data_IF_633100260057
#
_entry.id   IF_633100260057
#
_cell.length_a   1.000
_cell.length_b   1.000
_cell.length_c   1.000
_cell.angle_alpha   90.00
_cell.angle_beta   90.00
_cell.angle_gamma   90.00
#
_symmetry.space_group_name_H-M   'P 1'
#
loop_
_entity.id
_entity.type
_entity.pdbx_description
1 polymer ?
#
# COMPACT_ATOMS: atom_id res chain seq x y z
N UNK A 1 17.95 8.20 36.77
CA UNK A 1 18.18 8.30 35.95
C UNK A 1 16.88 9.05 35.43
N UNK A 2 16.29 10.31 34.90
CA UNK A 2 15.31 11.32 34.20
C UNK A 2 15.76 10.93 32.66
N UNK A 3 15.13 9.50 31.86
CA UNK A 3 15.80 9.32 30.46
C UNK A 3 14.56 10.33 29.88
N UNK A 4 14.61 11.16 29.01
CA UNK A 4 14.15 11.95 27.88
C UNK A 4 14.06 11.50 26.42
N UNK A 5 12.94 11.22 25.97
CA UNK A 5 12.80 11.45 24.53
C UNK A 5 12.23 12.64 23.60
N UNK A 6 13.06 13.09 22.55
CA UNK A 6 11.96 13.93 21.60
C UNK A 6 11.21 13.21 21.41
N UNK A 7 11.06 11.91 20.75
CA UNK A 7 9.54 11.95 20.26
C UNK A 7 9.33 10.41 21.14
N UNK A 8 8.02 10.45 21.17
CA UNK A 8 7.17 9.26 21.29
C UNK A 8 6.07 8.63 20.62
N UNK A 9 6.40 7.79 20.05
CA UNK A 9 5.44 7.31 18.58
C UNK A 9 4.87 5.94 19.18
N UNK A 10 3.24 6.24 19.12
CA UNK A 10 2.43 5.22 19.75
C UNK A 10 1.99 4.47 18.63
N UNK A 11 2.46 3.37 18.64
CA UNK A 11 1.74 2.26 17.26
C UNK A 11 2.94 1.49 16.57
N UNK A 12 3.43 0.53 16.36
CA UNK A 12 4.46 0.09 15.69
C UNK A 12 4.00 -0.43 14.56
N UNK A 13 2.71 0.08 13.72
CA UNK A 13 2.56 0.05 12.70
C UNK A 13 3.21 0.07 11.31
N UNK A 14 2.84 0.29 9.89
CA UNK A 14 3.22 0.96 8.91
C UNK A 14 3.76 2.64 8.81
N UNK A 15 2.79 3.64 9.68
CA UNK A 15 3.14 4.35 9.86
C UNK A 15 4.35 5.29 10.84
N UNK A 16 3.78 4.22 11.73
CA UNK A 16 4.76 4.47 12.85
C UNK A 16 6.12 3.93 12.72
N UNK A 17 6.23 2.29 12.25
CA UNK A 17 7.66 2.42 11.87
C UNK A 17 8.23 3.06 10.53
N UNK A 18 7.62 3.35 9.80
CA UNK A 18 8.22 4.64 8.44
C UNK A 18 8.58 6.02 9.37
N UNK A 19 7.80 5.81 10.62
CA UNK A 19 8.24 7.38 11.39
C UNK A 19 9.34 7.18 12.04
N UNK A 20 9.78 6.25 12.38
CA UNK A 20 10.74 5.65 13.23
C UNK A 20 12.01 5.59 12.40
N UNK A 21 11.83 5.12 10.86
CA UNK A 21 12.98 5.18 10.06
C UNK A 21 13.34 6.62 9.75
N UNK A 22 12.35 7.27 9.73
CA UNK A 22 12.53 8.80 9.43
C UNK A 22 13.73 9.52 10.42
N UNK A 23 12.84 9.53 11.66
CA UNK A 23 13.43 9.73 12.72
C UNK A 23 15.27 9.28 12.95
N UNK A 24 15.28 7.82 13.17
CA UNK A 24 16.90 7.20 12.78
C UNK A 24 18.00 7.91 11.71
N UNK A 25 17.45 8.76 10.91
CA UNK A 25 18.24 9.39 9.98
C UNK A 25 18.67 10.79 10.49
N UNK A 26 18.25 11.21 11.46
CA UNK A 26 18.57 12.32 12.18
C UNK A 26 19.10 12.21 13.58
N UNK A 27 19.65 13.23 14.23
CA UNK A 27 19.87 13.17 15.48
C UNK A 27 18.68 12.75 17.10
N UNK A 28 17.68 12.49 16.12
CA UNK A 28 16.51 12.72 16.98
C UNK A 28 16.05 11.25 18.15
N UNK A 29 15.84 11.34 19.56
CA UNK A 29 15.91 10.19 20.01
C UNK A 29 14.50 9.41 20.43
N UNK A 30 13.85 8.50 20.13
CA UNK A 30 12.97 8.15 20.23
C UNK A 30 12.35 7.00 20.70
N UNK A 31 11.25 7.17 21.12
CA UNK A 31 10.50 5.08 22.23
C UNK A 31 9.37 5.02 20.98
N UNK A 32 9.03 3.54 21.05
CA UNK A 32 7.73 2.96 20.29
C UNK A 32 7.16 2.31 21.59
N UNK A 33 5.72 3.30 21.74
CA UNK A 33 5.22 2.41 22.47
C UNK A 33 3.99 0.98 21.51
N UNK A 34 3.82 0.38 22.20
CA UNK A 34 3.42 -1.40 21.19
C UNK A 34 2.38 -1.58 21.98
N UNK A 35 1.64 -2.27 21.47
CA UNK A 35 0.83 -3.30 22.39
C UNK A 35 0.40 -4.61 21.35
N UNK A 36 0.71 -5.70 21.52
CA UNK A 36 0.24 -6.83 20.82
C UNK A 36 -0.57 -7.87 20.57
N UNK A 37 -1.26 -7.58 21.75
CA UNK A 37 -2.46 -7.54 22.26
C UNK A 37 -3.71 -7.37 21.56
N UNK A 38 -3.77 -6.69 20.26
CA UNK A 38 -4.63 -6.15 19.33
C UNK A 38 -4.08 -6.37 17.66
N UNK A 39 -5.04 -7.18 17.23
CA UNK A 39 -4.42 -7.21 15.70
C UNK A 39 -4.75 -5.73 14.91
N UNK A 40 -3.26 -5.57 14.21
CA UNK A 40 -3.30 -3.44 13.71
C UNK A 40 -3.92 -4.00 12.42
N UNK A 41 -4.63 -2.36 11.92
CA UNK A 41 -4.93 -2.43 10.72
C UNK A 41 -3.90 -3.15 9.77
N UNK A 42 -2.09 -2.60 10.02
CA UNK A 42 -1.41 -2.86 9.04
C UNK A 42 -1.36 -4.54 9.22
N UNK A 43 -1.72 -5.53 10.43
CA UNK A 43 -1.38 -6.89 10.01
C UNK A 43 -2.72 -7.70 8.95
N UNK A 44 -3.76 -6.94 9.04
CA UNK A 44 -4.28 -7.32 7.83
C UNK A 44 -4.72 -6.99 6.95
N UNK A 45 -3.86 -5.97 6.06
CA UNK A 45 -3.88 -5.21 4.98
C UNK A 45 -3.38 -5.79 3.92
N UNK A 46 -3.72 -6.04 2.56
CA UNK A 46 -3.92 -6.59 1.65
C UNK A 46 -2.55 -6.31 1.02
N UNK A 47 -1.71 -5.15 1.57
CA UNK A 47 -0.88 -4.40 0.51
C UNK A 47 -0.81 -3.72 -0.52
N UNK A 48 -2.08 -3.72 -1.05
CA UNK A 48 -2.64 -3.58 -2.85
C UNK A 48 -2.38 -1.38 -2.38
N UNK A 49 -1.64 -1.02 -3.15
CA UNK A 49 -1.41 0.46 -3.73
C UNK A 49 -1.88 0.41 -4.98
N UNK A 50 -3.35 1.07 -4.82
CA UNK A 50 -3.90 1.31 -6.19
C UNK A 50 -4.06 3.01 -6.48
N UNK A 51 -4.08 3.58 -7.31
CA UNK A 51 -4.47 4.96 -7.70
C UNK A 51 -6.17 5.26 -8.17
N UNK A 52 -6.86 3.55 -8.36
CA UNK A 52 -8.62 4.07 -8.40
C UNK A 52 -8.52 3.47 -6.99
N UNK A 53 -9.77 4.14 -6.22
CA UNK A 53 -9.70 3.29 -4.91
C UNK A 53 -11.58 3.58 -5.14
N UNK A 54 -12.00 2.92 -3.73
CA UNK A 54 -13.12 2.65 -3.49
C UNK A 54 -14.43 2.48 -4.45
N UNK A 55 -15.65 2.88 -4.04
CA UNK A 55 -16.74 2.15 -4.76
C UNK A 55 -17.18 3.32 -6.25
N UNK A 56 -16.94 4.55 -5.64
CA UNK A 56 -16.62 5.78 -6.89
C UNK A 56 -15.98 5.35 -7.75
N UNK A 57 -15.17 4.71 -7.88
CA UNK A 57 -13.87 4.51 -8.31
C UNK A 57 -13.08 6.04 -8.90
N UNK A 58 -12.98 6.45 -7.58
CA UNK A 58 -12.15 7.95 -7.84
C UNK A 58 -10.70 7.57 -7.42
N UNK A 59 -10.10 7.91 -8.20
CA UNK A 59 -8.42 8.34 -8.29
C UNK A 59 -8.08 9.24 -7.51
N UNK A 60 -6.92 8.30 -6.53
CA UNK A 60 -6.51 8.75 -5.29
C UNK A 60 -5.24 10.25 -5.55
N UNK A 61 -5.98 11.64 -4.86
CA UNK A 61 -5.29 12.88 -5.15
C UNK A 61 -3.57 12.32 -4.77
N UNK A 62 -2.96 13.32 -5.39
CA UNK A 62 -1.30 12.63 -5.06
C UNK A 62 -0.83 11.87 -5.14
N UNK A 63 -1.72 11.24 -6.21
CA UNK A 63 -0.87 9.35 -6.14
C UNK A 63 0.54 9.26 -7.18
N UNK A 64 0.57 9.77 -7.97
CA UNK A 64 1.71 9.95 -8.33
C UNK A 64 3.21 10.09 -7.56
N UNK A 65 2.74 11.41 -6.80
CA UNK A 65 3.95 12.14 -5.76
C UNK A 65 3.88 11.08 -4.72
N UNK A 66 2.83 10.65 -3.96
CA UNK A 66 3.07 9.90 -3.03
C UNK A 66 3.84 8.24 -3.46
N UNK A 67 2.97 8.09 -4.57
CA UNK A 67 3.89 6.54 -5.13
C UNK A 67 5.40 6.32 -4.92
N UNK A 68 5.97 8.20 -5.53
CA UNK A 68 7.45 8.13 -6.19
C UNK A 68 8.04 8.07 -4.94
N UNK A 69 7.27 8.94 -4.26
CA UNK A 69 7.77 8.83 -2.47
C UNK A 69 7.96 7.50 -1.81
N UNK A 70 6.97 6.80 -1.61
CA UNK A 70 6.75 5.65 -0.71
C UNK A 70 7.85 4.58 -1.72
N UNK A 71 7.78 4.66 -3.00
CA UNK A 71 9.02 3.47 -3.62
C UNK A 71 10.07 3.60 -3.12
N UNK A 72 10.84 5.13 -3.26
CA UNK A 72 12.09 5.46 -2.96
C UNK A 72 12.48 5.58 -1.82
N UNK A 73 11.53 5.39 -0.59
CA UNK A 73 11.56 5.36 0.82
C UNK A 73 11.50 3.78 0.93
N UNK A 74 10.71 2.84 0.74
CA UNK A 74 10.99 1.54 0.86
C UNK A 74 11.84 0.53 0.26
N UNK A 75 12.37 1.08 -0.94
CA UNK A 75 13.29 0.46 -1.50
C UNK A 75 14.88 0.71 -0.77
N UNK A 76 15.15 2.31 -0.10
CA UNK A 76 16.06 2.16 0.87
C UNK A 76 16.13 1.23 1.85
N UNK A 77 15.38 1.37 2.83
CA UNK A 77 14.74 0.29 4.18
C UNK A 77 15.07 -1.26 3.45
N UNK A 78 14.46 -1.12 2.04
CA UNK A 78 14.67 -2.76 2.03
C UNK A 78 16.51 -3.54 1.53
N UNK A 79 17.22 -2.29 1.29
CA UNK A 79 18.71 -2.23 1.20
C UNK A 79 19.55 -2.39 1.99
N UNK A 80 18.55 -1.44 3.24
CA UNK A 80 19.39 -1.64 4.51
C UNK A 80 19.14 -2.66 5.17
N UNK A 81 18.25 -3.48 5.01
CA UNK A 81 18.00 -4.82 5.70
C UNK A 81 18.09 -6.04 4.52
N UNK A 82 19.31 -5.47 3.33
CA UNK A 82 20.05 -6.77 2.26
C UNK A 82 18.52 -7.17 1.94
N UNK A 83 17.27 -7.13 1.45
CA UNK A 83 16.38 -7.60 0.93
C UNK A 83 16.53 -6.68 -0.35
N UNK A 84 15.60 -7.68 -1.39
CA UNK A 84 15.26 -7.30 -2.65
C UNK A 84 14.51 -5.97 -2.86
N UNK A 85 13.27 -5.68 -2.35
CA UNK A 85 11.86 -5.12 -1.95
C UNK A 85 11.15 -5.10 -1.25
N UNK A 86 10.24 -4.18 -0.28
CA UNK A 86 9.07 -4.86 0.10
C UNK A 86 8.43 -4.23 -1.04
N UNK A 87 8.05 -2.67 -2.03
CA UNK A 87 7.37 -2.24 -2.53
C UNK A 87 7.78 -2.99 -4.34
N UNK A 88 6.23 -3.62 -5.15
CA UNK A 88 6.63 -4.54 -6.30
C UNK A 88 5.56 -3.83 -7.00
N UNK A 89 5.93 -2.78 -8.03
CA UNK A 89 5.41 -2.60 -9.37
C UNK A 89 4.34 -3.56 -9.80
N UNK A 90 3.32 -3.74 -10.14
CA UNK A 90 2.81 -4.10 -10.29
C UNK A 90 0.83 -3.77 -10.85
N UNK A 91 0.26 -4.37 -12.04
CA UNK A 91 -1.03 -4.02 -12.74
C UNK A 91 -1.83 -4.76 -11.81
N UNK A 92 -2.85 -4.07 -11.37
CA UNK A 92 -4.28 -5.20 -10.59
C UNK A 92 -4.98 -5.00 -11.76
N UNK A 93 -5.61 -6.55 -11.53
CA UNK A 93 -7.35 -6.78 -12.22
C UNK A 93 -7.90 -6.23 -11.51
N UNK A 94 -9.27 -5.69 -11.59
CA UNK A 94 -10.49 -5.38 -11.09
C UNK A 94 -11.53 -5.50 -11.84
N UNK A 95 -12.25 -6.45 -10.78
CA UNK A 95 -13.35 -6.90 -11.70
C UNK A 95 -14.78 -5.96 -10.93
N UNK A 96 -15.66 -5.90 -11.56
CA UNK A 96 -17.08 -4.86 -11.39
C UNK A 96 -17.64 -6.01 -10.74
N UNK A 97 -18.02 -5.22 -9.72
CA UNK A 97 -19.09 -6.15 -8.37
C UNK A 97 -20.22 -6.21 -8.76
N UNK A 98 -21.06 -5.03 -9.67
CA UNK A 98 -22.04 -4.86 -10.16
C UNK A 98 -22.20 -4.21 -11.47
N UNK A 99 -23.40 -4.33 -12.62
CA UNK A 99 -23.35 -3.48 -13.97
C UNK A 99 -23.38 -2.18 -13.21
N UNK A 100 -23.85 -1.15 -12.24
CA UNK A 100 -23.39 0.59 -11.98
C UNK A 100 -21.96 1.06 -12.05
N UNK A 101 -21.17 -0.07 -11.57
CA UNK A 101 -19.64 -0.33 -11.11
C UNK A 101 -19.44 0.21 -12.02
N UNK A 102 -19.44 -0.95 -13.41
CA UNK A 102 -18.94 -1.26 -14.94
C UNK A 102 -19.25 0.59 -15.39
N UNK A 103 -20.84 0.88 -15.18
CA UNK A 103 -20.99 1.67 -16.28
C UNK A 103 -20.48 3.02 -15.89
N UNK A 104 -20.11 2.74 -14.25
CA UNK A 104 -19.36 3.79 -13.40
C UNK A 104 -18.11 4.12 -14.50
N UNK A 105 -17.50 2.93 -14.90
CA UNK A 105 -15.97 3.10 -15.14
C UNK A 105 -16.37 3.57 -16.52
N UNK A 106 -17.38 3.52 -17.30
CA UNK A 106 -17.38 3.36 -19.11
C UNK A 106 -17.15 4.89 -19.07
N UNK A 107 -18.44 5.43 -18.05
CA UNK A 107 -18.74 6.88 -17.94
C UNK A 107 -17.34 7.88 -17.45
N UNK A 108 -16.33 7.37 -16.82
CA UNK A 108 -15.44 8.31 -15.95
C UNK A 108 -14.04 7.73 -16.83
N UNK A 109 -14.12 6.57 -17.32
CA UNK A 109 -12.40 6.51 -17.89
C UNK A 109 -12.11 5.67 -19.54
N UNK A 110 -13.79 5.82 -20.37
CA UNK A 110 -13.71 5.47 -21.41
C UNK A 110 -14.18 6.50 -22.56
N UNK A 111 -15.00 7.53 -21.52
CA UNK A 111 -15.24 8.88 -22.73
C UNK A 111 -14.09 9.67 -22.86
N UNK A 112 -12.55 9.67 -21.78
CA UNK A 112 -11.74 10.34 -22.05
C UNK A 112 -10.57 9.33 -21.69
N UNK A 113 -9.86 9.20 -22.88
CA UNK A 113 -9.00 8.24 -22.96
C UNK A 113 -7.33 8.95 -22.26
N UNK A 114 -7.63 9.56 -21.36
CA UNK A 114 -6.69 10.69 -21.03
C UNK A 114 -6.67 9.92 -18.90
N UNK A 115 -7.10 8.80 -18.81
CA UNK A 115 -7.04 8.58 -17.32
C UNK A 115 -5.54 7.07 -17.69
N UNK A 116 -4.12 7.63 -17.18
CA UNK A 116 -3.17 6.92 -17.06
C UNK A 116 -3.35 5.82 -16.81
N UNK A 117 -3.89 5.67 -15.28
CA UNK A 117 -4.25 4.49 -14.18
C UNK A 117 -5.50 3.69 -14.81
N UNK A 118 -6.46 3.91 -15.50
CA UNK A 118 -7.25 2.59 -15.89
C UNK A 118 -6.86 2.02 -17.11
N UNK A 119 -6.67 1.09 -17.12
CA UNK A 119 -6.37 0.32 -18.38
C UNK A 119 -7.01 -0.27 -19.03
N UNK A 120 -7.34 -1.31 -19.99
CA UNK A 120 -7.93 -1.97 -20.63
C UNK A 120 -9.05 -2.61 -20.16
N UNK A 121 -10.34 -2.25 -20.10
CA UNK A 121 -11.55 -3.29 -19.37
C UNK A 121 -11.79 -4.45 -20.56
N UNK A 122 -12.28 -5.57 -19.59
CA UNK A 122 -12.86 -6.65 -20.65
C UNK A 122 -14.48 -7.16 -20.30
N UNK A 123 -15.09 -7.54 -21.10
CA UNK A 123 -16.74 -8.24 -20.75
C UNK A 123 -16.38 -9.51 -20.38
N UNK A 124 -17.21 -10.16 -19.89
CA UNK A 124 -17.81 -11.63 -19.65
C UNK A 124 -17.17 -12.27 -20.08
N UNK A 125 -17.40 -12.04 -21.94
CA UNK A 125 -17.01 -12.68 -22.77
C UNK A 125 -15.76 -13.40 -22.92
N UNK A 126 -14.95 -11.81 -22.98
CA UNK A 126 -13.07 -11.75 -23.09
C UNK A 126 -12.58 -12.23 -21.60
N UNK A 127 -13.34 -13.20 -20.76
CA UNK A 127 -12.88 -13.27 -19.78
C UNK A 127 -11.45 -13.70 -19.71
N UNK A 128 -10.41 -13.00 -19.59
CA UNK A 128 -9.20 -13.33 -18.96
C UNK A 128 -9.31 -14.99 -18.12
N UNK A 129 -8.96 -15.99 -18.86
CA UNK A 129 -9.18 -17.39 -18.67
C UNK A 129 -8.45 -17.65 -16.92
N UNK A 130 -8.67 -16.62 -16.12
CA UNK A 130 -8.20 -16.54 -14.75
C UNK A 130 -8.94 -17.82 -13.99
N UNK A 131 -8.20 -19.23 -14.56
CA UNK A 131 -8.49 -20.07 -13.57
C UNK A 131 -9.17 -19.94 -12.14
N UNK A 132 -10.50 -20.34 -11.94
CA UNK A 132 -11.00 -20.34 -10.57
C UNK A 132 -12.04 -18.24 -10.43
N UNK A 133 -11.47 -17.84 -11.17
CA UNK A 133 -12.48 -16.29 -11.06
C UNK A 133 -13.46 -16.01 -11.37
N UNK A 134 -14.72 -15.96 -11.01
CA UNK A 134 -15.60 -15.77 -11.84
C UNK A 134 -15.67 -13.64 -12.03
N UNK A 135 -16.07 -13.73 -13.43
CA UNK A 135 -16.17 -12.25 -13.61
C UNK A 135 -17.79 -11.92 -14.54
N UNK A 136 -18.70 -12.16 -13.89
CA UNK A 136 -19.90 -11.90 -14.31
C UNK A 136 -20.45 -10.45 -15.02
N UNK A 137 -19.75 -9.42 -14.62
CA UNK A 137 -19.70 -8.29 -15.20
C UNK A 137 -18.54 -7.64 -15.77
N UNK A 138 -17.50 -8.34 -15.94
CA UNK A 138 -16.59 -8.26 -16.58
C UNK A 138 -15.66 -7.74 -15.67
N UNK A 139 -14.40 -6.81 -16.11
CA UNK A 139 -13.50 -5.84 -15.05
C UNK A 139 -12.32 -4.78 -16.29
N UNK A 140 -11.12 -4.52 -15.60
CA UNK A 140 -10.38 -3.58 -15.96
C UNK A 140 -9.50 -3.77 -15.28
N UNK A 141 -8.12 -3.58 -15.82
CA UNK A 141 -6.58 -3.36 -15.22
C UNK A 141 -6.45 -1.87 -15.08
N UNK A 142 -5.70 -1.91 -13.39
CA UNK A 142 -5.68 -0.60 -12.83
C UNK A 142 -4.16 -0.84 -13.41
N UNK A 143 -3.43 0.14 -13.73
CA UNK A 143 -2.24 0.25 -14.31
C UNK A 143 -1.22 1.09 -13.04
N UNK A 144 -0.08 1.37 -12.84
CA UNK A 144 0.60 2.39 -11.86
C UNK A 144 0.60 1.96 -10.48
N UNK A 145 0.09 0.64 -10.20
CA UNK A 145 -0.42 0.13 -8.96
C UNK A 145 0.92 -0.80 -7.99
N UNK A 146 1.04 -1.51 -7.20
CA UNK A 146 1.97 -1.62 -6.17
C UNK A 146 1.64 -2.91 -5.39
N UNK A 147 1.87 -3.52 -5.17
CA UNK A 147 2.17 -4.41 -3.43
C UNK A 147 3.06 -4.28 -3.10
N UNK A 148 2.67 -3.85 -1.79
CA UNK A 148 3.54 -3.87 -0.88
C UNK A 148 3.89 -4.95 0.17
N UNK A 149 4.70 -5.73 0.41
CA UNK A 149 4.83 -6.59 1.48
C UNK A 149 5.42 -6.32 3.06
N UNK A 150 3.96 -5.66 3.62
CA UNK A 150 3.85 -5.11 5.16
C UNK A 150 4.25 -5.98 6.39
N UNK A 151 4.13 -7.18 5.81
CA UNK A 151 4.40 -8.16 6.83
C UNK A 151 6.34 -7.98 6.81
N UNK A 152 6.59 -8.00 5.76
CA UNK A 152 7.96 -8.29 5.86
C UNK A 152 8.70 -7.06 6.30
N UNK A 153 7.92 -5.64 5.58
CA UNK A 153 8.47 -4.74 6.43
C UNK A 153 8.44 -4.69 8.29
N UNK A 154 7.45 -4.88 8.26
CA UNK A 154 7.23 -4.52 9.49
C UNK A 154 8.00 -5.89 10.89
N UNK A 155 8.42 -7.06 10.74
CA UNK A 155 9.47 -8.00 11.19
C UNK A 155 10.74 -7.07 11.16
N UNK A 156 11.09 -6.93 9.72
CA UNK A 156 12.47 -6.60 9.41
C UNK A 156 12.55 -5.08 10.56
N UNK A 157 11.09 -3.81 10.69
CA UNK A 157 11.59 -2.86 10.87
C UNK A 157 11.49 -3.40 12.69
N UNK A 158 10.87 -4.23 13.51
CA UNK A 158 10.50 -4.77 15.11
C UNK A 158 11.84 -4.89 15.30
N UNK A 159 12.36 -6.24 14.46
CA UNK A 159 13.55 -6.45 14.40
C UNK A 159 15.13 -5.17 14.66
N UNK A 160 14.79 -4.03 13.81
CA UNK A 160 15.62 -2.99 13.62
C UNK A 160 15.55 -2.31 15.01
N UNK A 161 14.48 -1.95 15.69
CA UNK A 161 14.10 -0.79 16.58
C UNK A 161 13.46 -1.51 18.10
N UNK A 162 13.90 -3.04 17.80
CA UNK A 162 13.57 -3.37 19.08
C UNK A 162 14.05 -3.21 20.09
N UNK A 163 15.48 -2.29 20.40
CA UNK A 163 15.72 -1.88 21.85
C UNK A 163 14.89 -0.53 21.78
N UNK A 164 14.39 0.20 21.14
CA UNK A 164 13.49 1.43 20.94
C UNK A 164 11.97 0.95 21.53
N UNK A 165 11.39 -0.27 21.43
CA UNK A 165 10.07 -0.45 21.75
C UNK A 165 10.06 -0.96 22.95
N UNK A 166 8.50 -0.26 23.48
CA UNK A 166 7.99 -0.85 25.02
C UNK A 166 6.83 -1.16 24.89
N UNK A 167 6.26 -2.32 25.87
CA UNK A 167 5.24 -2.88 25.73
C UNK A 167 4.47 -2.67 27.24
#
# INVERSE_FOLDING_TARGET
LNISYDFIIIGAGIAGMSLAYSLSTSDSSFLIIHSPKKPSASSIASGLINPIAGKRLETVADFDELYKISSAFYSHIAQLHRKENYFESKEILRIFRNEKEKETFHKKYQQDHSSIYAGPSFEQADSLHINGIKTPFGGFITKNAAVFSYQNFLQDAYDHFKANIVE
#
